data_IF_529076849656
#
_entry.id   IF_529076849656
#
_cell.length_a   1.000
_cell.length_b   1.000
_cell.length_c   1.000
_cell.angle_alpha   90.00
_cell.angle_beta   90.00
_cell.angle_gamma   90.00
#
_symmetry.space_group_name_H-M   'P 1'
#
loop_
_entity.id
_entity.type
_entity.pdbx_description
1 polymer ?
#
# COMPACT_ATOMS: atom_id res chain seq x y z
N UNK A 1 -25.23 -28.49 -0.91
CA UNK A 1 -24.17 -28.10 -2.28
C UNK A 1 -24.43 -26.83 -2.55
N UNK A 2 -23.67 -25.42 -2.51
CA UNK A 2 -23.15 -24.46 -2.84
C UNK A 2 -21.74 -24.04 -2.45
N UNK A 3 -21.29 -24.30 -2.66
CA UNK A 3 -19.69 -24.15 -2.39
C UNK A 3 -18.47 -23.63 -3.47
N UNK A 4 -19.26 -23.60 -4.62
CA UNK A 4 -18.67 -23.89 -5.83
C UNK A 4 -18.78 -22.38 -7.14
N UNK A 5 -19.26 -21.10 -6.31
CA UNK A 5 -19.18 -19.94 -6.82
C UNK A 5 -18.41 -18.96 -6.20
N UNK A 6 -17.79 -19.42 -5.56
CA UNK A 6 -16.40 -18.41 -4.99
C UNK A 6 -15.57 -18.42 -5.85
N UNK A 7 -15.90 -17.57 -7.21
CA UNK A 7 -15.08 -17.51 -8.13
C UNK A 7 -13.68 -17.40 -7.86
N UNK A 8 -12.80 -17.68 -8.25
CA UNK A 8 -10.75 -17.26 -7.80
C UNK A 8 -10.50 -16.07 -8.65
N UNK A 9 -11.86 -14.52 -7.71
CA UNK A 9 -11.22 -13.35 -8.30
C UNK A 9 -9.94 -13.61 -7.90
N UNK A 10 -9.32 -12.97 -8.86
CA UNK A 10 -7.66 -12.34 -8.79
C UNK A 10 -7.83 -11.90 -7.27
N UNK A 11 -6.98 -11.77 -6.15
CA UNK A 11 -6.40 -10.94 -5.20
C UNK A 11 -6.42 -9.51 -5.98
N UNK A 12 -7.23 -8.65 -6.25
CA UNK A 12 -6.94 -7.33 -6.83
C UNK A 12 -6.00 -6.47 -5.72
N UNK A 13 -5.11 -6.92 -4.62
CA UNK A 13 -4.27 -6.61 -4.19
C UNK A 13 -2.70 -6.76 -4.24
N UNK A 14 -2.94 -7.93 -4.73
CA UNK A 14 -2.29 -8.82 -5.49
C UNK A 14 -1.42 -8.52 -6.27
N UNK A 15 -2.54 -7.81 -7.38
CA UNK A 15 -2.23 -7.05 -8.70
C UNK A 15 -1.69 -6.00 -8.61
N UNK A 16 -2.49 -5.05 -7.53
CA UNK A 16 -1.82 -3.77 -7.32
C UNK A 16 -0.27 -3.89 -7.05
N UNK A 17 -0.07 -4.83 -5.98
CA UNK A 17 0.83 -4.34 -5.58
C UNK A 17 2.47 -4.77 -6.16
N UNK A 18 1.56 -6.14 -7.59
CA UNK A 18 2.91 -6.29 -8.47
C UNK A 18 3.10 -5.34 -9.82
N UNK A 19 2.31 -4.33 -10.12
CA UNK A 19 1.99 -3.14 -11.06
C UNK A 19 2.99 -2.16 -10.44
N UNK A 20 2.80 -2.29 -8.65
CA UNK A 20 3.45 -1.07 -7.83
C UNK A 20 5.06 -1.52 -7.90
N UNK A 21 5.40 -2.55 -8.45
CA UNK A 21 6.62 -2.75 -8.40
C UNK A 21 7.77 -1.92 -9.80
N UNK A 22 6.69 -1.15 -10.60
CA UNK A 22 7.24 -0.68 -11.69
C UNK A 22 7.93 0.99 -11.26
N UNK A 23 7.22 1.61 -10.08
CA UNK A 23 6.96 2.60 -9.36
C UNK A 23 8.39 2.92 -8.76
N UNK A 24 8.91 3.89 -8.67
CA UNK A 24 10.18 4.13 -7.34
C UNK A 24 9.72 3.61 -6.14
N UNK A 25 11.28 3.33 -5.19
CA UNK A 25 11.00 2.08 -4.36
C UNK A 25 9.50 2.86 -3.11
N UNK A 26 9.97 4.39 -3.00
CA UNK A 26 8.98 5.47 -1.91
C UNK A 26 8.23 5.29 -2.38
N UNK A 27 7.17 5.36 -3.79
CA UNK A 27 5.69 5.14 -3.86
C UNK A 27 5.10 3.83 -3.74
N UNK A 28 6.31 2.41 -4.06
CA UNK A 28 5.64 1.54 -3.58
C UNK A 28 5.79 1.36 -2.31
N UNK A 29 6.32 1.86 -1.99
CA UNK A 29 6.42 1.36 -0.29
C UNK A 29 5.41 1.91 0.38
N UNK A 30 5.22 3.22 -0.42
CA UNK A 30 3.75 3.94 0.37
C UNK A 30 2.24 3.76 -0.31
N UNK A 31 2.48 2.32 -1.18
CA UNK A 31 1.38 2.45 -1.35
C UNK A 31 1.04 1.08 -1.08
N UNK A 32 1.98 -0.10 -0.66
CA UNK A 32 2.26 -1.23 -0.38
C UNK A 32 1.39 -1.01 1.50
N UNK A 33 1.54 0.04 1.78
CA UNK A 33 1.56 0.40 2.83
C UNK A 33 0.23 0.51 3.52
N UNK A 34 -0.20 1.50 2.18
CA UNK A 34 -1.99 1.82 2.11
C UNK A 34 -2.56 0.57 2.09
N UNK A 35 -2.30 0.01 1.42
CA UNK A 35 -3.13 -1.17 0.82
C UNK A 35 -3.44 -2.55 2.05
N UNK A 36 -2.01 -2.72 2.86
CA UNK A 36 -2.01 -3.19 4.21
C UNK A 36 -2.83 -2.70 5.21
N UNK A 37 -2.48 -1.30 5.35
CA UNK A 37 -3.50 -0.44 6.61
C UNK A 37 -4.87 -0.38 6.59
N UNK A 38 -5.44 -0.46 4.98
CA UNK A 38 -6.93 -0.53 4.69
C UNK A 38 -7.41 -1.81 4.96
N UNK A 39 -6.46 -3.29 4.94
CA UNK A 39 -7.81 -4.17 5.47
C UNK A 39 -7.69 -4.04 6.94
N UNK A 40 -7.35 -3.69 7.57
CA UNK A 40 -7.70 -3.21 9.13
C UNK A 40 -7.77 -2.28 9.99
N UNK A 41 -7.92 -1.18 9.13
CA UNK A 41 -8.62 -0.19 9.78
C UNK A 41 -9.19 0.51 8.32
N UNK A 42 -10.09 1.19 9.14
CA UNK A 42 -11.55 2.46 8.63
C UNK A 42 -10.55 3.65 7.70
N UNK A 43 -11.08 4.06 6.71
CA UNK A 43 -10.43 5.09 5.84
C UNK A 43 -9.87 5.91 6.47
N UNK A 44 -10.31 6.91 7.48
CA UNK A 44 -10.12 8.33 8.17
C UNK A 44 -8.75 8.04 9.09
N UNK A 45 -8.07 6.90 9.63
CA UNK A 45 -7.17 5.81 10.24
C UNK A 45 -6.17 5.45 8.95
N UNK A 46 -6.59 5.32 7.81
CA UNK A 46 -5.74 4.93 7.09
C UNK A 46 -4.80 6.24 6.64
N UNK A 47 -5.79 7.19 6.30
CA UNK A 47 -5.20 8.49 5.70
C UNK A 47 -4.07 8.94 6.89
N UNK A 48 -4.22 9.39 7.96
CA UNK A 48 -3.80 9.66 9.58
C UNK A 48 -2.60 9.09 9.14
N UNK A 49 -2.31 7.50 8.83
CA UNK A 49 -1.07 6.43 8.95
C UNK A 49 -0.23 6.83 8.13
N UNK A 50 -1.01 7.04 6.87
CA UNK A 50 -0.26 7.47 5.28
C UNK A 50 0.57 8.65 5.40
N UNK A 51 -0.11 9.35 6.06
CA UNK A 51 0.69 11.30 6.47
C UNK A 51 1.89 11.06 7.03
N UNK A 52 1.33 10.20 8.15
CA UNK A 52 3.41 9.76 8.99
C UNK A 52 4.33 8.88 8.00
N UNK A 53 3.53 8.12 7.12
CA UNK A 53 4.80 7.35 6.80
C UNK A 53 5.20 8.60 5.29
N UNK A 54 4.94 9.05 4.58
CA UNK A 54 5.23 10.00 3.59
C UNK A 54 6.23 11.28 4.18
N UNK A 55 5.76 11.48 5.46
CA UNK A 55 6.57 12.08 6.25
C UNK A 55 8.26 11.79 6.71
N UNK A 56 7.85 10.46 7.00
CA UNK A 56 9.01 9.64 7.24
C UNK A 56 9.99 9.23 5.92
N UNK A 57 9.29 9.36 4.77
CA UNK A 57 9.81 8.98 3.31
C UNK A 57 10.94 10.12 3.03
N UNK A 58 9.98 11.18 2.87
CA UNK A 58 10.44 12.47 2.75
C UNK A 58 11.75 12.86 3.63
N UNK A 59 11.60 12.42 4.79
CA UNK A 59 12.61 12.73 5.87
C UNK A 59 13.95 12.18 4.88
N UNK A 60 13.83 10.72 4.79
CA UNK A 60 14.88 9.71 4.11
C UNK A 60 15.48 9.94 3.01
N UNK A 61 14.86 10.60 1.82
CA UNK A 61 15.05 11.54 0.76
C UNK A 61 15.96 12.53 1.03
N UNK A 62 15.40 13.74 1.76
CA UNK A 62 16.60 14.98 2.54
C UNK A 62 17.74 14.69 3.26
N UNK A 63 18.03 13.47 3.88
CA UNK A 63 18.68 13.29 4.55
C UNK A 63 20.50 12.69 3.81
N UNK A 64 20.21 12.37 2.32
CA UNK A 64 21.05 12.03 1.28
C UNK A 64 22.02 13.03 0.63
N UNK A 65 22.14 14.04 1.44
CA UNK A 65 22.64 15.43 0.57
C UNK A 65 23.88 16.20 1.56
N UNK A 66 25.04 15.05 2.15
CA UNK A 66 26.05 15.68 2.34
C UNK A 66 27.44 14.56 1.73
#
# INVERSE_FOLDING_TARGET
MNDLEKTLLPDVNALIIEKLNTYPADVRVLAIQAIRLSESYPETAVAEQLQTIVRKLAKQQGGNGL
#
